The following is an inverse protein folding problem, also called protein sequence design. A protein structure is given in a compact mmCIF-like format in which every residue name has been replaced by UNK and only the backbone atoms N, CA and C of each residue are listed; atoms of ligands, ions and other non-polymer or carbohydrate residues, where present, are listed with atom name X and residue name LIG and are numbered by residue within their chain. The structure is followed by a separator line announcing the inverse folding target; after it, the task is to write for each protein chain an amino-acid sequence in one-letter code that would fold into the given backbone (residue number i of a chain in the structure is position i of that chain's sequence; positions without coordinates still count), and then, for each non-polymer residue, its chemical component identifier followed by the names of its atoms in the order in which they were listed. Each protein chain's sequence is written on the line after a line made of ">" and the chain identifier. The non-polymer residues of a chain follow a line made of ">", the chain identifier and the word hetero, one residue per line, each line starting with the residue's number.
data_IF_412973686559
#
_entry.id   IF_412973686559
#
_cell.length_a   1.000
_cell.length_b   1.000
_cell.length_c   1.000
_cell.angle_alpha   90.00
_cell.angle_beta   90.00
_cell.angle_gamma   90.00
#
_symmetry.space_group_name_H-M   'P 1'
#
loop_
_entity.id
_entity.type
_entity.pdbx_description
1 polymer ?
#
# COMPACT_ATOMS: atom_id res chain seq x y z
N UNK A 1 -10.74 -48.08 50.15
CA UNK A 1 -11.00 -48.61 48.88
C UNK A 1 -11.92 -47.76 47.60
N UNK A 2 -11.66 -47.47 47.11
CA UNK A 2 -11.66 -46.79 45.78
C UNK A 2 -10.92 -45.74 45.13
N UNK A 3 -9.93 -45.98 43.95
CA UNK A 3 -9.12 -45.59 43.40
C UNK A 3 -10.06 -44.92 42.04
N UNK A 4 -9.98 -43.52 41.90
CA UNK A 4 -10.81 -43.03 41.05
C UNK A 4 -9.44 -42.43 39.62
N UNK A 5 -9.21 -44.22 39.17
CA UNK A 5 -8.07 -44.18 37.73
C UNK A 5 -8.96 -43.42 36.62
N UNK A 6 -9.26 -42.10 36.57
CA UNK A 6 -9.75 -41.09 35.27
C UNK A 6 -8.41 -41.63 34.36
N UNK A 7 -8.70 -42.28 33.57
CA UNK A 7 -8.24 -42.43 32.34
C UNK A 7 -7.40 -41.62 31.17
N UNK A 8 -6.33 -41.01 31.60
CA UNK A 8 -5.38 -40.26 30.49
C UNK A 8 -5.83 -41.05 29.16
N UNK A 9 -6.93 -41.01 28.24
CA UNK A 9 -7.05 -41.06 26.55
C UNK A 9 -5.36 -39.73 26.51
N UNK A 10 -4.39 -40.95 26.37
CA UNK A 10 -3.55 -40.51 25.44
C UNK A 10 -4.24 -39.97 23.79
N UNK A 11 -4.57 -39.51 23.50
CA UNK A 11 -4.77 -39.25 21.95
C UNK A 11 -2.99 -39.21 21.22
N UNK A 12 -3.03 -39.97 20.40
CA UNK A 12 -1.39 -40.40 19.98
C UNK A 12 -1.59 -38.85 18.91
N UNK A 13 -1.01 -37.99 19.73
CA UNK A 13 -0.35 -36.76 18.98
C UNK A 13 0.66 -37.41 17.67
N UNK A 14 0.25 -37.53 16.56
CA UNK A 14 0.57 -37.78 15.17
C UNK A 14 1.28 -36.53 15.67
N UNK A 15 2.92 -36.41 15.54
CA UNK A 15 3.83 -35.25 15.40
C UNK A 15 3.59 -35.00 13.57
N UNK A 16 2.73 -34.34 13.22
CA UNK A 16 2.69 -34.09 11.97
C UNK A 16 3.02 -33.30 11.31
N UNK A 17 3.82 -33.78 10.15
CA UNK A 17 5.02 -32.82 9.19
C UNK A 17 4.25 -32.05 8.73
N UNK A 18 3.07 -30.57 9.19
CA UNK A 18 2.38 -29.96 8.62
C UNK A 18 3.20 -28.72 9.36
N UNK A 19 2.73 -27.56 8.70
CA UNK A 19 3.54 -26.16 9.09
C UNK A 19 3.02 -25.85 10.12
N UNK A 20 3.88 -24.97 11.29
CA UNK A 20 3.68 -24.08 12.44
C UNK A 20 2.39 -23.61 12.52
N UNK A 21 1.43 -23.01 11.81
CA UNK A 21 0.35 -22.65 11.97
C UNK A 21 -0.67 -23.80 12.28
N UNK A 22 -0.54 -25.30 11.36
CA UNK A 22 -1.69 -25.88 11.94
C UNK A 22 -2.13 -26.21 13.50
N UNK A 23 -0.73 -26.25 14.14
CA UNK A 23 -0.59 -26.02 15.66
C UNK A 23 -0.72 -25.30 16.51
N UNK A 24 -1.23 -23.99 16.11
CA UNK A 24 -1.21 -22.77 16.93
C UNK A 24 -2.53 -23.01 17.15
N UNK A 25 -2.53 -22.41 19.24
CA UNK A 25 -3.68 -22.51 19.87
C UNK A 25 -4.84 -21.69 19.46
N UNK A 26 -5.78 -21.81 19.88
CA UNK A 26 -7.09 -20.87 19.75
C UNK A 26 -7.00 -20.00 21.03
N UNK A 27 -6.40 -18.16 20.91
CA UNK A 27 -5.68 -17.71 21.64
C UNK A 27 -6.24 -16.26 21.03
N UNK A 28 -5.95 -15.14 22.41
CA UNK A 28 -6.02 -14.01 22.31
C UNK A 28 -4.89 -13.29 21.38
N UNK A 29 -4.87 -12.29 20.42
CA UNK A 29 -4.09 -12.20 19.47
C UNK A 29 -2.98 -10.94 20.53
N UNK A 30 -3.51 -10.42 21.86
CA UNK A 30 -2.99 -9.43 22.28
C UNK A 30 -4.16 -8.71 23.58
N UNK A 31 -3.69 -8.34 24.74
CA UNK A 31 -4.18 -7.61 25.57
C UNK A 31 -4.42 -6.07 24.72
N UNK A 32 -3.78 -5.68 24.11
CA UNK A 32 -3.98 -4.65 23.15
C UNK A 32 -5.18 -4.31 22.30
N UNK A 33 -5.52 -5.22 21.67
CA UNK A 33 -6.77 -5.70 21.20
C UNK A 33 -7.81 -5.06 21.46
N UNK A 34 -8.04 -4.79 22.36
CA UNK A 34 -9.83 -4.02 22.19
C UNK A 34 -9.67 -2.43 22.18
N UNK A 35 -8.21 -2.43 23.14
CA UNK A 35 -7.99 -0.46 22.26
C UNK A 35 -7.83 -0.18 20.89
N UNK A 36 -7.71 -0.96 19.80
CA UNK A 36 -7.03 -1.05 18.45
C UNK A 36 -7.66 0.33 17.84
N UNK A 37 -8.75 1.16 18.01
CA UNK A 37 -9.41 2.96 18.01
C UNK A 37 -8.27 3.49 18.25
N UNK A 38 -7.80 3.78 19.85
CA UNK A 38 -7.36 4.20 20.79
C UNK A 38 -5.71 4.08 19.84
N UNK A 39 -5.11 3.30 19.46
CA UNK A 39 -3.99 3.11 18.61
C UNK A 39 -3.50 3.44 17.15
N UNK A 40 -4.72 3.53 16.69
CA UNK A 40 -5.00 3.64 15.36
C UNK A 40 -5.11 5.82 15.61
N UNK A 41 -5.44 5.99 16.39
CA UNK A 41 -5.70 7.35 16.58
C UNK A 41 -4.41 8.28 17.32
N UNK A 42 -3.63 7.03 18.10
CA UNK A 42 -2.10 7.80 18.21
C UNK A 42 -1.32 7.27 16.81
N UNK A 43 -1.51 6.43 16.38
CA UNK A 43 -0.73 6.85 15.06
C UNK A 43 -1.07 7.41 14.26
N UNK A 44 -2.02 8.07 14.13
CA UNK A 44 -2.80 9.53 12.97
C UNK A 44 -1.99 10.74 13.59
N UNK A 45 -1.80 10.90 15.26
CA UNK A 45 -1.32 11.79 15.73
C UNK A 45 0.41 12.20 15.38
N UNK A 46 0.96 10.63 15.43
CA UNK A 46 2.00 10.90 14.96
C UNK A 46 2.41 10.97 13.35
N UNK A 47 1.36 10.25 13.04
CA UNK A 47 1.42 10.86 11.41
C UNK A 47 1.36 12.48 11.10
N UNK A 48 0.26 12.92 11.66
CA UNK A 48 0.50 14.35 11.55
C UNK A 48 1.67 15.03 12.02
N UNK A 49 2.23 14.57 13.22
CA UNK A 49 3.45 15.46 13.43
C UNK A 49 4.77 15.18 12.29
N UNK A 50 5.01 13.45 11.70
CA UNK A 50 5.79 13.27 11.32
C UNK A 50 5.82 14.45 9.83
N UNK A 51 4.52 14.65 9.82
CA UNK A 51 3.96 14.51 8.30
C UNK A 51 4.52 16.38 8.30
N UNK A 52 3.61 17.28 8.70
CA UNK A 52 3.71 18.60 9.16
C UNK A 52 4.97 19.25 9.47
N UNK A 53 5.92 18.78 11.12
CA UNK A 53 6.94 19.58 11.32
C UNK A 53 8.27 18.20 10.62
N UNK A 54 8.56 17.12 10.40
CA UNK A 54 9.62 16.87 9.90
C UNK A 54 9.85 16.48 8.50
N UNK A 55 8.59 16.11 7.81
CA UNK A 55 9.00 16.05 6.63
C UNK A 55 8.26 17.56 5.52
N UNK A 56 7.50 18.08 5.75
CA UNK A 56 7.14 19.35 5.24
C UNK A 56 7.97 20.53 5.43
N UNK A 57 8.02 20.56 6.83
CA UNK A 57 8.58 21.94 7.13
C UNK A 57 10.24 21.72 7.55
N UNK A 58 10.52 20.49 7.57
CA UNK A 58 12.32 20.50 7.25
C UNK A 58 13.22 19.38 6.55
N UNK A 59 12.77 18.09 6.54
CA UNK A 59 13.37 17.10 6.16
C UNK A 59 13.55 17.19 4.72
N UNK A 60 12.52 17.40 3.82
CA UNK A 60 11.81 17.48 2.85
C UNK A 60 12.68 18.16 1.81
N UNK A 61 12.72 19.47 2.12
CA UNK A 61 12.90 20.97 2.25
C UNK A 61 14.84 21.23 2.40
N UNK A 62 15.20 19.95 3.24
CA UNK A 62 16.59 19.94 3.42
C UNK A 62 17.01 19.58 2.27
N UNK A 63 16.83 17.78 1.88
CA UNK A 63 17.52 16.95 1.99
C UNK A 63 17.27 17.30 -0.20
N UNK A 64 15.82 17.27 -0.56
CA UNK A 64 15.53 17.47 -1.93
C UNK A 64 15.05 19.31 -2.65
N UNK A 65 15.82 20.36 -1.76
CA UNK A 65 15.80 21.75 -1.63
C UNK A 65 15.25 22.13 -3.05
N UNK A 66 14.98 22.70 -4.11
CA UNK A 66 14.60 23.24 -5.69
C UNK A 66 13.45 21.79 -6.24
N UNK A 67 13.67 20.54 -6.12
CA UNK A 67 13.05 19.54 -6.47
C UNK A 67 11.76 19.62 -5.84
N UNK A 68 11.91 19.77 -4.50
CA UNK A 68 10.49 19.44 -3.84
C UNK A 68 9.59 21.06 -3.75
N UNK A 69 10.40 21.99 -3.68
CA UNK A 69 10.04 23.34 -3.21
C UNK A 69 8.78 23.49 -4.76
N UNK A 70 9.69 23.51 -5.77
CA UNK A 70 8.99 23.82 -7.21
C UNK A 70 8.00 22.84 -8.01
N UNK A 71 7.77 21.26 -7.04
CA UNK A 71 6.28 20.42 -7.37
C UNK A 71 5.31 21.73 -7.03
N UNK A 72 4.20 20.98 -8.09
CA UNK A 72 3.05 21.35 -7.60
C UNK A 72 2.15 20.98 -6.39
N UNK A 73 1.13 21.51 -5.99
CA UNK A 73 0.69 20.89 -4.47
C UNK A 73 0.13 19.66 -4.99
N UNK A 74 -0.46 19.05 -6.28
CA UNK A 74 -0.74 17.77 -6.06
C UNK A 74 0.87 16.87 -6.45
N UNK A 75 1.54 16.91 -6.79
CA UNK A 75 2.88 16.34 -7.00
C UNK A 75 3.64 16.32 -5.58
N UNK A 76 3.32 17.29 -4.48
CA UNK A 76 4.48 17.46 -3.61
C UNK A 76 3.57 16.71 -2.69
N UNK A 77 2.29 16.94 -2.86
CA UNK A 77 1.66 15.90 -1.78
C UNK A 77 1.68 14.51 -1.82
N UNK A 78 1.59 13.73 -3.06
CA UNK A 78 2.17 12.69 -3.67
C UNK A 78 3.50 12.27 -3.34
N UNK A 79 4.80 12.99 -3.35
CA UNK A 79 5.81 13.09 -3.07
C UNK A 79 5.73 13.08 -1.07
N UNK A 80 5.35 13.34 -0.46
CA UNK A 80 5.35 13.49 0.94
C UNK A 80 4.59 12.17 1.30
N UNK A 81 3.41 11.79 0.75
CA UNK A 81 2.81 10.28 0.75
C UNK A 81 3.71 9.44 0.82
N UNK A 82 4.63 9.00 -0.45
CA UNK A 82 5.59 7.55 -0.40
C UNK A 82 6.78 8.16 0.44
N UNK A 83 6.86 9.46 0.63
CA UNK A 83 7.49 9.35 1.94
C UNK A 83 7.56 8.43 3.24
N UNK A 84 6.13 9.08 3.61
CA UNK A 84 5.07 8.36 4.80
C UNK A 84 4.67 7.03 4.93
N UNK A 85 4.47 6.70 3.56
CA UNK A 85 4.19 5.14 3.10
C UNK A 85 5.07 4.39 3.13
N UNK A 86 6.38 5.06 2.56
CA UNK A 86 7.52 3.78 2.58
C UNK A 86 8.08 3.83 3.68
N UNK A 87 8.18 5.09 4.53
CA UNK A 87 9.09 4.91 5.93
C UNK A 87 8.04 4.20 6.74
N UNK A 88 6.85 4.40 6.60
CA UNK A 88 5.88 3.21 7.48
C UNK A 88 6.38 1.51 7.03
N UNK A 89 6.43 1.42 5.90
CA UNK A 89 6.54 0.13 5.81
C UNK A 89 8.22 -0.12 6.48
N UNK A 90 8.89 0.81 5.88
CA UNK A 90 10.38 -0.04 6.88
C UNK A 90 10.34 0.11 8.15
N UNK A 91 9.59 0.78 9.04
CA UNK A 91 9.83 0.82 10.24
C UNK A 91 8.47 -0.27 10.77
N UNK A 92 7.57 -0.96 9.93
CA UNK A 92 6.93 -1.75 9.99
C UNK A 92 7.75 -3.35 10.44
N UNK A 93 8.67 -3.20 8.76
CA UNK A 93 9.42 -4.49 8.84
C UNK A 93 10.59 -4.51 9.93
N UNK A 94 11.48 -3.23 10.35
CA UNK A 94 12.24 -3.69 11.24
C UNK A 94 11.47 -4.23 12.78
N UNK A 95 10.68 -3.80 12.88
CA UNK A 95 9.77 -3.96 14.27
C UNK A 95 9.20 -5.21 13.82
N UNK A 96 8.60 -5.62 13.16
CA UNK A 96 7.67 -6.92 12.92
C UNK A 96 8.08 -7.94 12.63
N UNK A 97 9.42 -7.81 11.89
CA UNK A 97 10.43 -8.77 11.26
C UNK A 97 9.99 -10.19 12.62
N UNK A 98 11.00 -9.75 13.35
CA UNK A 98 11.23 -10.81 14.14
C UNK A 98 10.10 -11.88 15.44
N UNK A 99 8.92 -10.98 15.40
CA UNK A 99 7.76 -11.77 15.92
C UNK A 99 6.91 -12.19 14.94
N UNK A 100 6.91 -12.14 13.65
CA UNK A 100 5.96 -12.59 12.99
C UNK A 100 6.59 -13.91 12.22
N UNK A 101 8.16 -13.48 12.12
CA UNK A 101 8.85 -15.00 11.71
C UNK A 101 8.86 -16.15 12.83
N UNK A 102 8.73 -15.61 14.11
CA UNK A 102 8.41 -16.60 15.22
C UNK A 102 7.13 -17.03 15.46
N UNK A 103 6.26 -16.60 15.76
CA UNK A 103 4.84 -16.77 15.35
C UNK A 103 4.66 -17.50 14.39
N UNK A 104 4.69 -17.13 13.28
CA UNK A 104 4.05 -17.53 12.00
C UNK A 104 4.70 -18.59 11.57
N UNK A 105 5.91 -18.94 11.93
CA UNK A 105 6.94 -20.13 11.53
C UNK A 105 8.37 -20.78 12.64
N UNK A 106 7.98 -19.97 13.68
CA UNK A 106 8.73 -20.27 14.78
C UNK A 106 8.37 -21.31 15.51
N UNK A 107 7.93 -21.05 16.90
CA UNK A 107 7.43 -21.88 18.00
C UNK A 107 7.03 -21.13 19.06
N UNK A 108 7.07 -19.95 18.65
CA UNK A 108 6.14 -18.94 19.78
C UNK A 108 4.58 -18.73 19.22
N UNK A 109 4.11 -18.39 20.01
CA UNK A 109 2.88 -18.19 20.26
C UNK A 109 2.37 -16.41 20.59
N UNK A 110 1.39 -15.37 20.28
CA UNK A 110 1.03 -14.42 20.47
C UNK A 110 1.54 -13.91 21.81
N UNK A 111 1.60 -15.05 22.66
CA UNK A 111 1.57 -14.44 24.14
C UNK A 111 3.05 -15.13 24.57
N UNK A 112 3.99 -14.95 23.64
CA UNK A 112 5.67 -15.04 24.19
C UNK A 112 5.84 -13.80 24.05
N UNK A 113 7.10 -13.45 25.02
CA UNK A 113 7.71 -12.51 25.13
C UNK A 113 8.00 -12.05 24.04
N UNK A 114 8.12 -10.55 23.86
CA UNK A 114 8.79 -10.09 22.45
C UNK A 114 10.41 -9.31 22.97
N UNK A 115 11.52 -10.60 22.40
CA UNK A 115 12.98 -10.23 22.59
C UNK A 115 13.29 -9.94 24.86
N UNK A 116 12.72 -11.20 25.17
CA UNK A 116 13.03 -11.30 26.18
C UNK A 116 12.40 -10.13 27.17
N UNK A 117 11.47 -9.65 27.01
CA UNK A 117 10.79 -8.75 27.63
C UNK A 117 9.49 -9.28 28.42
N UNK A 118 9.28 -8.71 29.52
CA UNK A 118 8.49 -9.27 30.66
C UNK A 118 7.18 -8.53 30.49
N UNK A 119 7.14 -7.45 30.04
CA UNK A 119 5.35 -6.42 29.94
C UNK A 119 5.02 -6.42 28.73
N UNK A 120 5.66 -6.95 27.36
CA UNK A 120 5.59 -7.01 26.46
C UNK A 120 5.79 -8.27 25.23
N UNK A 121 4.85 -8.60 24.46
CA UNK A 121 4.01 -10.09 23.94
C UNK A 121 4.59 -9.68 22.68
N UNK A 122 4.67 -10.74 21.96
CA UNK A 122 4.69 -10.58 20.25
C UNK A 122 3.46 -10.15 19.32
N UNK A 123 2.67 -10.71 20.09
CA UNK A 123 1.48 -9.68 19.51
C UNK A 123 1.12 -8.59 19.97
N UNK A 124 1.22 -7.81 21.08
CA UNK A 124 1.57 -6.46 20.85
C UNK A 124 1.85 -5.97 20.37
N UNK A 125 3.32 -6.16 19.85
CA UNK A 125 4.16 -5.55 18.27
C UNK A 125 3.09 -6.05 17.57
N UNK A 126 2.68 -7.22 17.08
CA UNK A 126 2.06 -7.27 15.98
C UNK A 126 0.68 -6.87 15.71
N UNK A 127 -0.08 -5.90 16.66
CA UNK A 127 -1.09 -5.39 16.63
C UNK A 127 -0.92 -3.99 16.47
N UNK A 128 0.47 -3.75 17.04
CA UNK A 128 0.72 -2.19 16.74
C UNK A 128 1.26 -2.04 15.03
N UNK A 129 1.70 -2.74 14.74
CA UNK A 129 2.31 -3.11 12.95
C UNK A 129 1.15 -2.81 12.21
N UNK A 130 -0.13 -3.91 12.63
CA UNK A 130 -1.00 -4.25 11.38
C UNK A 130 -1.88 -2.90 11.87
N UNK A 131 -1.97 -1.89 13.04
CA UNK A 131 -2.58 -0.95 13.31
C UNK A 131 -1.94 0.27 12.34
N UNK A 132 -0.54 0.52 12.30
CA UNK A 132 0.20 1.15 11.50
C UNK A 132 -0.07 1.17 9.94
N UNK A 133 -0.03 -0.30 9.64
CA UNK A 133 -0.18 -0.56 7.99
C UNK A 133 -1.87 0.07 7.59
N UNK A 134 -2.75 -0.31 8.68
CA UNK A 134 -4.26 0.18 7.81
C UNK A 134 -3.91 1.63 8.36
N UNK A 135 -3.10 2.42 9.12
CA UNK A 135 -3.16 3.79 9.47
C UNK A 135 -2.61 4.23 7.92
N UNK A 136 -1.55 3.78 7.51
CA UNK A 136 -0.97 4.29 6.29
C UNK A 136 -1.77 4.15 5.78
N UNK A 137 -2.79 2.88 4.98
CA UNK A 137 -3.60 3.34 4.08
C UNK A 137 -4.84 4.29 4.19
N UNK A 138 -5.57 4.32 5.15
CA UNK A 138 -6.50 5.47 6.04
C UNK A 138 -5.75 6.81 5.36
N UNK A 139 -4.50 7.22 5.75
CA UNK A 139 -4.09 8.27 5.84
C UNK A 139 -3.77 8.65 4.32
N UNK A 140 -3.55 7.98 3.20
CA UNK A 140 -3.37 7.66 2.18
C UNK A 140 -4.45 7.95 1.04
N UNK A 141 -5.84 7.59 1.55
CA UNK A 141 -6.99 7.93 0.84
C UNK A 141 -7.62 9.30 1.32
N UNK A 142 -7.02 9.88 2.59
CA UNK A 142 -7.52 11.30 2.44
C UNK A 142 -6.39 12.18 1.83
N UNK A 143 -5.10 11.75 2.24
CA UNK A 143 -3.70 12.82 2.05
C UNK A 143 -3.60 13.29 0.56
N UNK A 144 -3.88 11.80 -0.27
CA UNK A 144 -3.95 12.19 -1.80
C UNK A 144 -5.09 12.57 -2.62
N UNK A 145 -5.22 13.42 -3.23
CA UNK A 145 -5.66 14.37 -4.39
C UNK A 145 -6.45 13.67 -4.87
N UNK A 146 -5.69 12.16 -5.72
CA UNK A 146 -5.92 11.46 -6.73
C UNK A 146 -5.68 10.02 -6.86
N UNK A 147 -6.66 9.24 -6.64
CA UNK A 147 -5.74 7.53 -6.33
C UNK A 147 -6.60 6.91 -7.31
N UNK A 148 -6.43 6.08 -8.19
CA UNK A 148 -7.21 5.35 -8.96
C UNK A 148 -8.43 4.43 -8.58
N UNK A 149 -9.24 4.10 -8.75
CA UNK A 149 -10.55 3.06 -8.64
C UNK A 149 -9.66 1.67 -8.18
N UNK A 150 -8.61 1.46 -8.49
CA UNK A 150 -8.32 -0.10 -8.20
C UNK A 150 -7.44 0.27 -7.06
N UNK A 151 -6.42 1.34 -6.90
CA UNK A 151 -5.92 1.66 -5.80
C UNK A 151 -6.61 1.84 -3.98
N UNK A 152 -7.88 2.45 -4.91
CA UNK A 152 -9.25 2.77 -3.95
C UNK A 152 -9.54 1.28 -3.36
N UNK A 153 -9.68 0.85 -3.88
CA UNK A 153 -10.46 -0.73 -3.92
C UNK A 153 -9.44 -1.76 -2.79
N UNK A 154 -8.01 -1.83 -3.52
CA UNK A 154 -7.19 -2.18 -2.76
C UNK A 154 -6.91 -1.84 -1.43
N UNK A 155 -7.34 -0.54 -1.17
CA UNK A 155 -6.24 0.06 0.24
C UNK A 155 -7.83 -0.06 1.46
N UNK A 156 -8.96 0.47 0.41
CA UNK A 156 -10.15 0.19 1.67
C UNK A 156 -10.22 -1.58 1.64
N UNK A 157 -9.77 -2.38 1.38
CA UNK A 157 -10.29 -3.39 1.17
C UNK A 157 -9.18 -4.29 2.35
N UNK A 158 -8.09 -3.26 2.56
CA UNK A 158 -6.92 -4.16 3.29
C UNK A 158 -7.43 -4.01 4.91
N UNK A 159 -7.75 -1.68 4.58
CA UNK A 159 -8.50 -1.91 6.01
C UNK A 159 -9.42 -2.60 6.48
N UNK A 160 -10.57 -3.06 6.15
CA UNK A 160 -11.69 -3.77 6.38
C UNK A 160 -11.30 -5.46 6.20
N UNK A 161 -10.08 -5.75 5.97
CA UNK A 161 -9.73 -7.43 6.27
C UNK A 161 -8.71 -6.91 7.19
N UNK A 162 -7.67 -6.09 7.50
CA UNK A 162 -6.80 -6.08 8.50
C UNK A 162 -7.98 -5.83 9.69
N UNK A 163 -8.66 -4.87 9.60
CA UNK A 163 -9.65 -4.34 11.33
C UNK A 163 -10.66 -5.77 11.70
N UNK A 164 -10.79 -6.21 10.95
CA UNK A 164 -11.83 -7.37 10.58
C UNK A 164 -11.07 -8.64 11.60
N UNK A 165 -10.06 -8.87 11.04
CA UNK A 165 -8.86 -10.20 11.58
C UNK A 165 -8.77 -9.30 13.24
N UNK A 166 -8.41 -8.29 13.46
CA UNK A 166 -8.23 -7.42 14.91
C UNK A 166 -9.26 -8.01 15.76
N UNK A 167 -11.38 -7.37 15.46
CA UNK A 167 -11.93 -7.63 15.91
C UNK A 167 -12.67 -8.41 16.35
N UNK A 168 -12.24 -9.80 15.33
CA UNK A 168 -12.74 -11.64 15.15
C UNK A 168 -12.10 -11.73 16.46
N UNK A 169 -11.06 -11.39 16.31
CA UNK A 169 -9.76 -12.16 17.69
C UNK A 169 -10.37 -11.82 18.76
N UNK A 170 -11.49 -11.02 19.44
CA UNK A 170 -11.98 -9.87 20.48
C UNK A 170 -13.04 -11.31 21.28
N UNK A 171 -13.58 -12.26 19.99
CA UNK A 171 -14.92 -13.47 20.60
C UNK A 171 -14.34 -14.54 20.00
N UNK A 172 -13.44 -14.98 21.04
CA UNK A 172 -12.47 -16.50 20.57
C UNK A 172 -13.83 -17.55 20.67
N UNK A 173 -14.59 -17.34 21.67
CA UNK A 173 -15.72 -18.15 21.66
C UNK A 173 -16.54 -18.42 20.49
N UNK A 174 -16.98 -17.70 19.81
CA UNK A 174 -18.00 -17.26 18.43
C UNK A 174 -16.97 -17.86 17.86
N UNK A 175 -15.63 -17.44 17.71
CA UNK A 175 -14.96 -17.37 16.03
C UNK A 175 -13.57 -18.19 16.15
N UNK A 176 -13.56 -19.29 16.25
CA UNK A 176 -12.41 -20.48 16.28
C UNK A 176 -11.32 -20.26 15.43
N UNK A 177 -11.56 -19.67 14.06
CA UNK A 177 -10.53 -18.99 13.50
C UNK A 177 -9.63 -17.85 13.39
N UNK A 178 -10.26 -17.31 14.47
CA UNK A 178 -10.03 -15.68 15.03
C UNK A 178 -8.18 -15.39 15.10
N UNK A 179 -7.33 -16.58 15.50
CA UNK A 179 -5.95 -16.74 15.37
C UNK A 179 -5.40 -16.75 14.22
N UNK A 180 -5.87 -18.12 13.69
CA UNK A 180 -5.38 -18.43 12.12
C UNK A 180 -5.56 -17.36 11.30
N UNK A 181 -6.78 -16.71 10.77
CA UNK A 181 -7.12 -15.62 10.54
C UNK A 181 -6.27 -14.35 10.69
N UNK A 182 -5.94 -13.80 11.98
CA UNK A 182 -4.55 -13.11 12.16
C UNK A 182 -3.54 -13.27 11.66
N UNK A 183 -2.66 -14.61 11.66
CA UNK A 183 -1.69 -14.89 11.18
C UNK A 183 -1.85 -14.82 9.62
N UNK A 184 -2.71 -15.67 9.15
CA UNK A 184 -2.98 -15.03 7.83
C UNK A 184 -2.28 -13.91 6.80
N UNK A 185 -3.60 -12.76 7.84
CA UNK A 185 -3.43 -11.04 7.52
C UNK A 185 -2.01 -10.78 7.66
N UNK A 186 -1.16 -11.16 8.88
CA UNK A 186 0.54 -11.00 8.83
C UNK A 186 1.22 -11.86 7.86
N UNK A 187 0.91 -12.76 7.57
CA UNK A 187 1.87 -13.18 6.22
C UNK A 187 1.51 -12.33 5.03
N UNK A 188 -0.10 -12.02 4.95
CA UNK A 188 -0.28 -11.25 3.55
C UNK A 188 0.33 -9.70 3.94
N UNK A 189 -0.23 -9.28 5.16
CA UNK A 189 0.84 -7.49 5.27
C UNK A 189 2.35 -7.92 5.02
N UNK A 190 2.93 -8.85 5.37
CA UNK A 190 4.78 -8.90 5.02
C UNK A 190 5.04 -9.14 3.49
N UNK A 191 4.17 -9.65 2.62
CA UNK A 191 4.26 -9.61 1.28
C UNK A 191 3.73 -8.28 0.49
N UNK A 192 2.92 -8.09 1.03
CA UNK A 192 1.98 -6.33 0.53
C UNK A 192 3.77 -5.20 1.09
N UNK A 193 4.18 -5.30 2.10
CA UNK A 193 4.71 -4.35 2.67
C UNK A 193 6.16 -4.37 1.99
N UNK A 194 6.69 -5.65 1.54
CA UNK A 194 8.16 -6.06 1.01
C UNK A 194 8.11 -5.67 -0.51
N UNK A 195 6.64 -6.12 -1.35
CA UNK A 195 5.85 -6.19 -2.75
C UNK A 195 6.01 -4.71 -3.56
N UNK A 196 5.47 -4.34 -2.30
CA UNK A 196 4.72 -2.43 -2.56
C UNK A 196 6.27 -0.94 -2.00
N UNK A 197 7.51 -1.85 -1.42
CA UNK A 197 8.49 -0.69 -0.89
C UNK A 197 9.15 -0.45 -1.74
N UNK A 198 9.46 -1.23 -3.08
CA UNK A 198 10.38 -0.88 -4.03
C UNK A 198 9.40 0.19 -4.99
N UNK A 199 8.13 -0.14 -5.13
CA UNK A 199 7.42 1.02 -6.17
C UNK A 199 7.66 2.33 -5.48
N UNK A 200 7.04 2.31 -3.62
CA UNK A 200 7.40 4.00 -3.65
C UNK A 200 8.70 4.78 -3.38
N UNK A 201 10.05 3.79 -3.56
CA UNK A 201 11.24 4.71 -3.33
C UNK A 201 11.54 4.70 -5.23
N UNK A 202 10.56 3.98 -6.10
CA UNK A 202 10.55 3.95 -7.54
C UNK A 202 10.06 5.34 -8.06
N UNK A 203 8.86 5.75 -7.70
CA UNK A 203 8.15 6.95 -7.85
C UNK A 203 8.80 8.12 -7.09
N UNK A 204 10.00 7.96 -5.84
CA UNK A 204 10.14 9.27 -5.31
C UNK A 204 11.54 9.14 -6.36
N UNK A 205 12.20 8.21 -6.95
CA UNK A 205 13.47 8.45 -7.57
C UNK A 205 13.00 8.78 -9.11
N UNK A 206 11.73 8.32 -9.45
CA UNK A 206 11.63 9.07 -10.92
C UNK A 206 11.01 10.74 -11.21
N UNK A 207 10.52 11.32 -9.37
CA UNK A 207 10.67 12.89 -8.90
C UNK A 207 11.87 13.13 -9.33
N UNK A 208 12.65 12.48 -8.68
CA UNK A 208 14.30 13.26 -8.53
C UNK A 208 15.41 13.33 -9.24
N UNK A 209 14.82 12.13 -10.35
CA UNK A 209 16.07 12.17 -11.62
C UNK A 209 14.89 12.20 -12.82
N UNK A 210 14.25 12.76 -13.32
CA UNK A 210 12.96 13.09 -14.50
C UNK A 210 13.89 13.12 -15.61
N UNK A 211 15.14 13.04 -15.82
CA UNK A 211 15.41 13.07 -17.15
C UNK A 211 16.23 11.73 -17.32
N UNK A 212 16.89 10.82 -15.95
CA UNK A 212 17.56 9.66 -16.77
C UNK A 212 17.00 9.06 -16.85
N UNK A 213 16.52 9.19 -18.11
CA UNK A 213 15.49 7.87 -18.42
C UNK A 213 15.87 6.37 -18.82
N UNK A 214 17.54 6.29 -18.46
CA UNK A 214 18.61 4.79 -18.53
C UNK A 214 18.31 4.65 -17.37
N UNK A 215 18.49 5.13 -16.51
CA UNK A 215 18.40 5.06 -14.95
C UNK A 215 16.53 4.30 -15.02
N UNK A 216 16.09 5.28 -14.97
CA UNK A 216 14.55 5.12 -14.45
C UNK A 216 13.77 3.73 -15.48
N UNK A 217 14.35 3.73 -17.03
CA UNK A 217 14.10 2.61 -17.21
C UNK A 217 14.61 1.17 -16.41
N UNK A 218 15.78 1.04 -15.93
CA UNK A 218 16.30 -0.01 -15.04
C UNK A 218 15.43 -0.32 -13.52
N UNK A 219 15.25 0.77 -13.50
CA UNK A 219 14.54 0.66 -12.18
C UNK A 219 13.15 0.46 -11.91
N UNK A 220 12.32 0.85 -13.23
CA UNK A 220 10.63 0.28 -13.66
C UNK A 220 10.86 -0.90 -14.28
N UNK A 221 11.66 -1.46 -14.56
CA UNK A 221 12.25 -2.85 -14.88
C UNK A 221 12.25 -3.73 -13.77
N UNK A 222 12.92 -3.30 -12.62
CA UNK A 222 13.57 -3.92 -11.82
C UNK A 222 12.21 -3.85 -10.61
N UNK A 223 11.42 -2.96 -10.32
CA UNK A 223 9.92 -2.80 -10.02
C UNK A 223 8.95 -3.99 -10.33
N UNK A 224 8.94 -3.72 -11.66
CA UNK A 224 7.93 -4.54 -12.42
C UNK A 224 8.43 -6.03 -12.35
N UNK A 225 9.47 -6.40 -12.47
CA UNK A 225 9.90 -8.28 -11.78
C UNK A 225 9.90 -8.70 -10.49
N UNK A 226 10.25 -7.42 -9.36
CA UNK A 226 9.71 -7.62 -8.03
C UNK A 226 8.92 -7.95 -7.32
N UNK A 227 8.15 -6.58 -8.16
CA UNK A 227 6.13 -6.84 -8.53
C UNK A 227 5.66 -8.15 -8.54
N UNK A 228 6.20 -8.46 -9.73
CA UNK A 228 5.53 -9.86 -10.25
C UNK A 228 5.96 -10.67 -9.40
N UNK A 229 7.21 -11.05 -9.20
CA UNK A 229 7.72 -12.67 -8.27
C UNK A 229 6.91 -12.37 -6.78
N UNK A 230 6.96 -11.19 -5.93
CA UNK A 230 6.50 -10.74 -5.04
C UNK A 230 5.14 -11.73 -4.95
N UNK A 231 3.89 -10.92 -6.13
CA UNK A 231 2.59 -11.56 -6.03
C UNK A 231 2.02 -12.75 -6.37
N UNK A 232 3.45 -13.01 -6.71
CA UNK A 232 3.45 -14.70 -7.37
C UNK A 232 3.79 -15.83 -5.89
N UNK A 233 5.01 -15.16 -5.14
CA UNK A 233 5.44 -15.83 -4.11
C UNK A 233 4.63 -15.52 -2.90
N UNK A 234 3.71 -14.42 -2.91
CA UNK A 234 2.39 -14.56 -1.88
C UNK A 234 1.65 -15.36 -2.54
N UNK A 235 0.98 -15.59 -3.58
CA UNK A 235 -0.10 -16.28 -3.46
C UNK A 235 0.25 -17.83 -3.61
N UNK A 236 1.48 -18.30 -3.74
CA UNK A 236 1.69 -19.37 -3.73
C UNK A 236 1.94 -20.02 -1.69
N UNK A 237 2.47 -18.68 -1.45
CA UNK A 237 2.78 -19.05 0.36
C UNK A 237 1.14 -19.23 1.31
N UNK A 238 0.50 -18.05 0.63
CA UNK A 238 -0.83 -17.96 0.86
C UNK A 238 -1.54 -18.98 0.54
N UNK A 239 -1.94 -19.31 -0.68
CA UNK A 239 -2.70 -20.79 -0.90
C UNK A 239 -2.15 -21.94 -0.16
N UNK A 240 -1.07 -22.32 -0.37
CA UNK A 240 -0.63 -23.38 0.22
C UNK A 240 -0.71 -23.30 1.93
N UNK A 241 -0.64 -22.15 3.02
CA UNK A 241 -0.80 -21.73 4.10
C UNK A 241 -2.56 -22.29 4.38
N UNK A 242 -2.90 -21.43 3.35
CA UNK A 242 -4.90 -21.71 3.80
C UNK A 242 -5.21 -22.96 3.27
N UNK A 243 -4.90 -23.34 2.09
CA UNK A 243 -5.11 -25.30 1.67
C UNK A 243 -4.56 -25.92 3.04
N UNK A 244 -3.23 -25.97 3.85
CA UNK A 244 -2.62 -26.68 4.85
C UNK A 244 -3.77 -26.70 5.68
N UNK A 245 -4.89 -25.48 6.40
CA UNK A 245 -5.81 -25.49 6.86
C UNK A 245 -7.13 -25.61 6.96
N UNK A 246 -7.61 -26.02 5.68
CA UNK A 246 -8.76 -26.62 4.68
C UNK A 246 -9.96 -27.21 5.76
N UNK A 247 -9.54 -28.01 6.88
CA UNK A 247 -10.32 -28.63 7.37
C UNK A 247 -11.15 -27.64 9.01
N UNK A 248 -9.82 -26.70 9.27
CA UNK A 248 -10.38 -25.69 9.77
C UNK A 248 -11.33 -24.31 9.85
N UNK A 249 -11.43 -24.28 8.64
CA UNK A 249 -12.06 -23.10 8.29
C UNK A 249 -13.33 -23.44 8.48
N UNK A 250 -14.07 -22.60 8.96
CA UNK A 250 -15.97 -22.31 8.57
C UNK A 250 -15.63 -22.37 7.25
N UNK A 251 -17.39 -22.25 6.59
CA UNK A 251 -17.42 -22.36 5.07
C UNK A 251 -17.31 -20.89 4.38
N UNK A 252 -17.69 -19.98 5.21
CA UNK A 252 -17.46 -18.44 5.11
C UNK A 252 -16.72 -17.86 4.50
N UNK A 253 -15.18 -18.51 5.14
CA UNK A 253 -14.15 -18.45 4.91
C UNK A 253 -13.22 -19.20 3.95
N UNK A 254 -13.80 -20.35 3.52
CA UNK A 254 -13.81 -20.92 2.18
C UNK A 254 -14.13 -20.45 0.80
N UNK A 255 -14.86 -19.40 1.16
CA UNK A 255 -15.65 -19.08 0.12
C UNK A 255 -15.22 -17.53 -0.51
N UNK A 256 -14.53 -16.48 0.72
CA UNK A 256 -14.72 -15.32 1.06
C UNK A 256 -13.49 -15.07 0.89
N UNK A 257 -12.21 -16.36 1.22
CA UNK A 257 -10.73 -16.00 1.58
C UNK A 257 -9.86 -15.67 0.35
N UNK A 258 -10.55 -17.00 -0.77
CA UNK A 258 -9.84 -17.04 -2.05
C UNK A 258 -10.59 -15.96 -2.99
N UNK A 259 -11.76 -15.71 -2.79
CA UNK A 259 -12.32 -14.41 -4.14
C UNK A 259 -11.55 -13.47 -2.94
N UNK A 260 -11.19 -12.53 -2.40
CA UNK A 260 -10.71 -11.64 -1.95
C UNK A 260 -9.06 -11.69 -2.23
N UNK A 261 -8.54 -13.05 -2.26
CA UNK A 261 -7.17 -12.88 -2.58
C UNK A 261 -6.74 -12.52 -4.03
N UNK A 262 -7.85 -13.27 -4.90
CA UNK A 262 -8.11 -13.06 -6.33
C UNK A 262 -8.37 -11.72 -6.70
N UNK A 263 -8.94 -11.15 -6.42
CA UNK A 263 -9.38 -9.77 -6.11
C UNK A 263 -8.11 -8.77 -6.10
N UNK A 264 -7.34 -9.17 -5.28
CA UNK A 264 -6.13 -7.99 -4.65
C UNK A 264 -4.73 -8.49 -5.63
N UNK A 265 -4.74 -9.82 -5.87
CA UNK A 265 -4.00 -10.49 -7.03
C UNK A 265 -3.83 -9.72 -7.79
N UNK A 266 -5.31 -9.51 -8.81
CA UNK A 266 -5.49 -8.33 -9.89
C UNK A 266 -5.11 -7.01 -9.64
N UNK A 267 -5.64 -6.51 -8.41
CA UNK A 267 -4.84 -5.24 -7.97
C UNK A 267 -3.45 -5.03 -8.23
N UNK A 268 -2.42 -5.98 -7.73
CA UNK A 268 -1.23 -5.94 -7.29
C UNK A 268 -0.58 -6.23 -9.15
N UNK A 269 -1.47 -7.26 -9.75
CA UNK A 269 -0.98 -7.43 -10.95
C UNK A 269 -0.91 -6.03 -12.13
N UNK A 270 -2.10 -5.29 -11.56
CA UNK A 270 -2.34 -3.61 -12.08
C UNK A 270 -1.36 -2.63 -11.84
N UNK A 271 -0.60 -2.96 -10.29
CA UNK A 271 0.36 -2.07 -10.27
C UNK A 271 1.45 -2.72 -11.14
N UNK A 272 1.82 -3.58 -11.50
CA UNK A 272 2.35 -4.58 -12.14
C UNK A 272 2.95 -4.06 -13.49
N UNK A 273 1.58 -4.21 -14.03
CA UNK A 273 1.08 -3.51 -15.47
C UNK A 273 1.72 -2.38 -15.33
N UNK A 274 1.53 -1.44 -14.81
CA UNK A 274 1.46 -0.14 -14.60
C UNK A 274 3.31 0.42 -14.46
N UNK A 275 4.06 -0.47 -13.86
CA UNK A 275 5.72 -0.39 -13.87
C UNK A 275 5.97 -0.89 -15.27
N UNK A 276 4.97 -1.89 -15.78
CA UNK A 276 5.56 -2.37 -17.60
C UNK A 276 5.29 -0.84 -18.48
N UNK A 277 4.58 -0.49 -18.29
CA UNK A 277 3.83 0.78 -19.31
C UNK A 277 4.93 2.02 -19.06
N UNK A 278 5.43 1.95 -17.51
CA UNK A 278 6.67 3.12 -16.98
C UNK A 278 8.03 2.96 -18.14
N UNK A 279 8.34 1.57 -17.60
CA UNK A 279 9.50 1.16 -18.45
C UNK A 279 9.53 1.50 -19.74
N UNK A 280 8.66 0.81 -20.68
CA UNK A 280 8.00 1.44 -22.32
C UNK A 280 8.40 2.60 -22.36
N UNK A 281 8.14 3.21 -21.48
CA UNK A 281 7.88 4.86 -21.73
C UNK A 281 9.01 5.39 -21.54
N UNK A 282 10.21 5.11 -20.56
CA UNK A 282 11.75 5.33 -20.05
C UNK A 282 12.38 4.78 -21.39
N UNK A 283 11.93 3.41 -22.17
CA UNK A 283 13.15 3.14 -23.06
C UNK A 283 12.15 3.91 -24.32
N UNK A 284 11.21 4.10 -24.91
CA UNK A 284 10.68 5.05 -25.82
C UNK A 284 11.76 6.45 -25.81
N UNK A 285 11.61 7.00 -24.92
CA UNK A 285 12.16 8.53 -24.81
C UNK A 285 13.98 8.51 -24.55
N UNK A 286 14.56 6.84 -24.31
CA UNK A 286 15.64 6.70 -24.49
C UNK A 286 15.93 6.35 -25.62
N UNK A 287 15.10 5.70 -26.70
CA UNK A 287 15.64 5.79 -27.91
C UNK A 287 15.26 6.76 -28.76
N UNK A 288 14.60 7.82 -28.60
CA UNK A 288 14.28 9.42 -29.36
C UNK A 288 15.73 10.18 -28.77
N UNK A 289 15.78 9.69 -27.58
CA UNK A 289 17.26 10.60 -27.46
C UNK A 289 18.80 10.46 -27.71
N UNK A 290 18.76 8.94 -28.11
CA UNK A 290 20.01 8.16 -28.99
C UNK A 290 19.71 8.02 -30.19
N UNK A 291 18.52 9.15 -30.83
CA UNK A 291 18.26 9.25 -32.30
C UNK A 291 18.05 7.56 -33.08
N UNK A 292 17.62 6.69 -32.33
CA UNK A 292 17.16 5.87 -32.69
C UNK A 292 15.51 5.27 -33.41
N UNK A 293 15.16 6.71 -33.60
CA UNK A 293 13.34 6.17 -34.01
C UNK A 293 13.38 7.89 -34.81
N UNK A 294 13.89 7.62 -36.23
CA UNK A 294 13.93 8.47 -37.16
C UNK A 294 11.83 8.03 -37.91
N UNK A 295 12.26 6.77 -38.37
CA UNK A 295 10.65 6.71 -38.59
C UNK A 295 9.37 6.89 -38.06
N UNK A 296 8.74 7.70 -38.54
CA UNK A 296 7.68 8.37 -38.40
C UNK A 296 6.43 7.19 -38.48
N UNK A 297 6.26 5.87 -38.99
CA UNK A 297 5.56 5.13 -38.74
C UNK A 297 5.65 4.60 -38.06
N UNK A 298 6.60 4.20 -36.99
CA UNK A 298 6.85 3.15 -35.31
C UNK A 298 6.10 4.43 -34.50
N UNK A 299 6.05 5.32 -34.60
CA UNK A 299 5.64 6.55 -33.82
C UNK A 299 3.88 6.06 -33.10
N UNK A 300 3.19 6.11 -34.54
CA UNK A 300 1.79 6.35 -34.38
C UNK A 300 0.79 5.14 -33.13
N UNK A 301 1.99 3.96 -33.45
CA UNK A 301 0.62 2.68 -32.90
C UNK A 301 1.49 3.19 -31.37
N UNK A 302 2.22 3.16 -30.98
CA UNK A 302 3.00 3.91 -29.63
C UNK A 302 2.10 4.55 -29.08
N UNK A 303 2.35 5.85 -29.67
CA UNK A 303 1.65 7.15 -29.36
C UNK A 303 -0.08 6.79 -29.22
N UNK A 304 -0.96 6.23 -29.93
CA UNK A 304 -2.19 5.94 -29.85
C UNK A 304 -2.18 4.86 -28.76
N UNK A 305 -0.99 3.71 -28.33
CA UNK A 305 -1.06 3.18 -27.14
C UNK A 305 -1.00 3.71 -25.58
N UNK A 306 -0.47 4.76 -25.66
CA UNK A 306 -0.21 5.44 -24.69
C UNK A 306 -1.37 6.45 -24.31
N UNK A 307 -1.52 7.48 -25.29
CA UNK A 307 -2.63 8.32 -25.43
C UNK A 307 -4.00 7.90 -25.05
N UNK A 308 -4.47 6.83 -25.81
CA UNK A 308 -6.03 5.75 -26.03
C UNK A 308 -6.21 4.74 -24.19
N UNK A 309 -4.83 5.32 -23.54
CA UNK A 309 -5.07 4.70 -21.92
C UNK A 309 -6.22 5.55 -20.82
N UNK A 310 -7.14 5.38 -20.23
CA UNK A 310 -7.97 5.89 -19.85
C UNK A 310 -7.49 6.77 -18.75
N UNK A 311 -6.79 8.21 -19.39
CA UNK A 311 -6.20 9.66 -18.60
C UNK A 311 -5.21 8.86 -17.48
N UNK A 312 -4.17 7.52 -17.81
CA UNK A 312 -3.74 7.26 -16.90
C UNK A 312 -3.28 8.24 -15.33
N UNK A 313 -3.82 8.00 -14.28
CA UNK A 313 -3.57 9.06 -13.71
C UNK A 313 -2.54 9.09 -13.13
N UNK A 314 -1.45 9.71 -13.50
CA UNK A 314 -0.04 10.00 -13.31
C UNK A 314 0.14 10.86 -12.37
N UNK A 315 -0.74 10.52 -11.31
CA UNK A 315 -1.01 11.23 -9.65
C UNK A 315 -1.07 10.22 -8.84
N UNK A 316 -0.67 8.84 -9.23
CA UNK A 316 0.16 7.65 -8.55
C UNK A 316 1.25 7.85 -9.05
N UNK A 317 1.33 9.25 -9.87
CA UNK A 317 2.86 9.38 -9.99
C UNK A 317 3.10 10.76 -10.22
N UNK A 318 3.58 11.71 -11.93
CA UNK A 318 3.48 12.86 -12.00
C UNK A 318 3.15 13.36 -13.41
N UNK A 319 1.60 13.89 -13.52
CA UNK A 319 0.80 14.69 -14.11
C UNK A 319 0.50 14.65 -15.71
N UNK A 320 -0.60 15.42 -15.82
CA UNK A 320 -1.24 15.69 -17.18
C UNK A 320 -0.60 17.22 -17.81
N UNK A 321 -0.65 16.83 -19.44
CA UNK A 321 -0.35 17.99 -20.29
C UNK A 321 -1.59 18.78 -21.00
N UNK A 322 -1.65 19.81 -20.95
CA UNK A 322 -2.30 20.98 -21.47
C UNK A 322 -3.99 20.78 -21.10
N UNK A 323 -4.10 22.09 -20.55
CA UNK A 323 -5.34 22.90 -21.16
C UNK A 323 -5.89 22.81 -22.60
N UNK A 324 -6.63 22.58 -22.65
CA UNK A 324 -7.14 22.34 -24.68
C UNK A 324 -7.58 23.26 -24.75
N UNK A 325 -7.52 24.51 -25.85
CA UNK A 325 -8.08 25.36 -26.65
C UNK A 325 -9.38 26.35 -26.21
N UNK A 326 -8.87 27.57 -26.04
CA UNK A 326 -10.12 28.18 -26.44
C UNK A 326 -9.97 29.71 -27.28
N UNK A 327 -10.07 28.92 -28.98
CA UNK A 327 -10.53 29.85 -30.02
C UNK A 327 -9.65 31.21 -29.79
N UNK A 328 -8.84 31.25 -31.51
CA UNK A 328 -8.49 32.63 -32.13
C UNK A 328 -9.59 32.56 -33.06
N UNK A 329 -10.34 32.86 -33.01
CA UNK A 329 -11.27 33.78 -33.88
C UNK A 329 -10.54 34.94 -35.33
N UNK A 330 -9.84 34.85 -35.59
CA UNK A 330 -10.36 36.05 -37.21
C UNK A 330 -11.92 35.99 -37.51
N UNK A 331 -12.82 37.30 -38.09
CA UNK A 331 -12.36 38.10 -38.20
C UNK A 331 -14.30 39.08 -38.01
N UNK A 332 -14.10 40.17 -38.48
CA UNK A 332 -13.20 41.32 -39.15
C UNK A 332 -13.53 42.56 -38.17
N UNK A 333 -13.64 43.89 -38.96
CA UNK A 333 -13.34 45.12 -38.31
C UNK A 333 -14.93 45.57 -38.91
N UNK A 334 -15.17 46.58 -37.81
CA UNK A 334 -16.60 47.54 -37.81
C UNK A 334 -16.61 48.56 -37.03
N UNK A 335 -16.58 49.81 -37.31
CA UNK A 335 -16.38 50.64 -36.78
C UNK A 335 -17.78 51.31 -36.31
N UNK A 336 -18.09 52.48 -35.49
CA UNK A 336 -19.26 52.95 -35.28
C UNK A 336 -19.30 53.83 -33.48
N UNK A 337 -18.86 54.61 -33.42
CA UNK A 337 -19.48 55.80 -32.22
C UNK A 337 -20.08 55.50 -30.76
N UNK A 338 -19.56 56.00 -29.81
CA UNK A 338 -20.40 56.36 -29.12
C UNK A 338 -21.49 55.89 -28.25
N UNK A 339 -21.18 55.96 -26.76
CA UNK A 339 -22.34 56.54 -25.46
C UNK A 339 -21.30 56.84 -24.17
N UNK A 340 -21.74 57.74 -23.90
CA UNK A 340 -20.93 58.35 -22.60
C UNK A 340 -21.98 57.55 -21.49
N UNK A 341 -21.96 57.51 -20.39
CA UNK A 341 -22.73 57.63 -18.89
C UNK A 341 -22.06 57.68 -17.76
N UNK A 342 -21.90 58.47 -17.06
CA UNK A 342 -21.42 58.90 -15.81
C UNK A 342 -21.60 58.03 -14.64
N UNK A 343 -20.64 58.02 -13.75
CA UNK A 343 -19.96 58.30 -12.32
C UNK A 343 -21.51 57.51 -11.60
N UNK A 344 -20.93 57.69 -9.82
CA UNK A 344 -19.65 58.03 -9.19
C UNK A 344 -19.61 56.88 -8.02
N UNK A 345 -18.42 57.19 -7.40
CA UNK A 345 -17.61 56.42 -6.55
C UNK A 345 -18.12 57.33 -5.06
N UNK A 346 -18.29 56.03 -3.64
CA UNK A 346 -18.59 56.82 -2.60
C UNK A 346 -17.32 56.01 -1.40
N UNK A 347 -17.43 57.28 -1.04
CA UNK A 347 -16.36 56.83 0.09
C UNK A 347 -17.11 56.62 1.80
N UNK A 348 -16.62 56.03 2.55
CA UNK A 348 -16.78 56.16 3.77
C UNK A 348 -18.44 55.62 4.65
N UNK A 349 -17.77 54.38 5.18
CA UNK A 349 -17.96 54.44 6.78
C UNK A 349 -16.43 53.94 7.02
#
# INVERSE_FOLDING_TARGET
>A
MASTDILNLNGSIVEGRGPHVTKVPLESISRLAPFGALILCIIFVNYFFVRFYILEGFLLRKVYGEIYTRMDDTARRGFVNHHIAGGTKLLILIIAAYPFIDVAFGNATFHSPFAGSKLVTQGDVLIIAAQMLIAMYVFELFYRTKISPVSVGHHIGTIIIGESAIAISLNLVKEKDATIEFILCTVWGAFDIVSEFLPHISIILYRVYPTSHRFLMKLFRLAMFTTFTGTMAETILTMYLFGSLWDRWVLAFKITTPMLHALFMSCQLWGTWNFYKMYQKQKYLLNKKEGKIDDVEQRAPIEQELEGLPSLSVTAVGDSLHSVSREVSREPSRDSSQVELLFPSRKAF
#
